data_IF_641925991560
#
_entry.id   IF_641925991560
#
_cell.length_a   1.000
_cell.length_b   1.000
_cell.length_c   1.000
_cell.angle_alpha   90.00
_cell.angle_beta   90.00
_cell.angle_gamma   90.00
#
_symmetry.space_group_name_H-M   'P 1'
#
loop_
_entity.id
_entity.type
_entity.pdbx_description
1 polymer ?
#
# COMPACT_ATOMS: atom_id res chain seq x y z
N UNK A 1 12.88 2.43 26.01
CA UNK A 1 11.18 1.24 25.55
C UNK A 1 11.18 0.70 25.32
N UNK A 2 11.24 -0.86 24.68
CA UNK A 2 11.20 -1.39 23.61
C UNK A 2 9.85 -2.04 23.12
N UNK A 3 9.37 -1.34 21.81
CA UNK A 3 8.40 -1.84 21.15
C UNK A 3 8.82 -3.29 21.09
N UNK A 4 7.64 -4.31 21.28
CA UNK A 4 7.41 -5.52 21.27
C UNK A 4 6.57 -5.74 19.58
N UNK A 5 7.26 -5.77 19.00
CA UNK A 5 6.56 -6.22 17.32
C UNK A 5 6.54 -7.66 17.09
N UNK A 6 4.94 -8.23 17.58
CA UNK A 6 5.30 -10.11 17.62
C UNK A 6 4.72 -9.79 16.14
N UNK A 7 5.85 -11.35 15.31
CA UNK A 7 5.46 -11.63 14.02
C UNK A 7 4.24 -12.56 14.15
N UNK A 8 3.00 -12.23 13.14
CA UNK A 8 1.89 -13.02 13.32
C UNK A 8 2.55 -13.66 11.75
N UNK A 9 2.01 -15.12 12.19
CA UNK A 9 2.24 -15.91 10.99
C UNK A 9 0.72 -16.59 10.29
N UNK A 10 0.47 -15.60 9.51
CA UNK A 10 -0.60 -15.27 8.20
C UNK A 10 -0.98 -16.94 7.31
N UNK A 11 -0.87 -17.73 8.15
CA UNK A 11 -1.06 -19.13 7.55
C UNK A 11 -2.96 -19.11 7.28
N UNK A 12 -3.61 -19.11 6.51
CA UNK A 12 -4.75 -18.97 5.82
C UNK A 12 -5.63 -19.22 7.26
N UNK A 13 -6.12 -18.55 8.11
CA UNK A 13 -6.79 -18.41 9.24
C UNK A 13 -8.54 -18.13 8.97
N UNK A 14 -8.85 -19.38 7.45
CA UNK A 14 -10.62 -19.52 7.97
C UNK A 14 -11.09 -20.38 8.65
N UNK A 15 -10.26 -21.26 9.14
CA UNK A 15 -10.59 -22.26 9.65
C UNK A 15 -9.80 -22.12 11.53
N UNK A 16 -8.86 -21.50 11.83
CA UNK A 16 -8.45 -21.55 13.05
C UNK A 16 -8.91 -21.32 13.61
N UNK A 17 -9.19 -21.77 14.95
CA UNK A 17 -9.42 -21.37 16.52
C UNK A 17 -8.44 -20.30 16.77
N UNK A 18 -8.87 -19.26 16.98
CA UNK A 18 -8.00 -18.07 17.84
C UNK A 18 -7.38 -18.66 18.53
N UNK A 19 -7.58 -19.50 19.67
CA UNK A 19 -7.28 -20.39 20.69
C UNK A 19 -5.65 -21.23 20.52
N UNK A 20 -5.77 -21.40 19.16
CA UNK A 20 -4.69 -21.98 18.72
C UNK A 20 -3.49 -21.31 18.16
N UNK A 21 -3.73 -20.04 17.59
CA UNK A 21 -2.67 -19.10 17.23
C UNK A 21 -1.44 -18.79 18.68
N UNK A 22 -0.34 -19.83 18.34
CA UNK A 22 0.99 -19.71 19.11
C UNK A 22 1.63 -18.36 18.72
N UNK A 23 1.97 -17.36 19.04
CA UNK A 23 2.29 -15.78 19.11
C UNK A 23 4.08 -16.76 19.76
N UNK A 24 4.83 -16.56 18.75
CA UNK A 24 6.85 -16.77 19.58
C UNK A 24 7.14 -15.20 19.09
N UNK A 25 8.34 -15.14 19.94
CA UNK A 25 9.08 -14.23 19.37
C UNK A 25 10.44 -14.41 18.49
N UNK A 26 10.53 -14.46 17.10
CA UNK A 26 11.88 -14.89 16.63
C UNK A 26 12.84 -14.18 17.16
N UNK A 27 13.45 -14.85 17.45
CA UNK A 27 15.09 -14.40 18.38
C UNK A 27 15.79 -14.17 16.86
N UNK A 28 16.08 -14.93 16.15
CA UNK A 28 16.47 -14.84 14.74
C UNK A 28 16.40 -13.44 14.19
N UNK A 29 15.47 -12.87 14.39
CA UNK A 29 14.92 -11.49 13.87
C UNK A 29 15.29 -10.70 14.29
N UNK A 30 16.11 -10.54 15.46
CA UNK A 30 16.66 -9.25 16.48
C UNK A 30 18.07 -9.12 15.98
N UNK A 31 18.74 -9.62 14.76
CA UNK A 31 19.93 -9.43 14.36
C UNK A 31 19.57 -8.38 12.75
N UNK A 32 18.52 -8.29 13.32
CA UNK A 32 17.56 -6.98 12.25
C UNK A 32 17.52 -5.93 12.49
N UNK A 33 17.51 -5.69 13.99
CA UNK A 33 16.90 -4.65 14.73
C UNK A 33 17.64 -3.52 14.10
N UNK A 34 18.54 -2.91 13.84
CA UNK A 34 18.71 -1.89 13.55
C UNK A 34 18.73 -1.21 12.01
N UNK A 35 18.51 -2.44 11.26
CA UNK A 35 17.75 -2.49 10.02
C UNK A 35 16.02 -1.87 9.92
N UNK A 36 15.54 -1.93 11.10
CA UNK A 36 14.47 -2.26 11.46
C UNK A 36 13.26 -2.76 10.32
N UNK A 37 13.44 -4.15 9.62
CA UNK A 37 13.16 -4.91 8.30
C UNK A 37 13.96 -6.05 8.79
N UNK A 38 13.31 -7.09 8.72
CA UNK A 38 13.78 -8.68 8.06
C UNK A 38 13.97 -8.56 6.65
N UNK A 39 15.03 -8.95 5.66
CA UNK A 39 15.18 -9.02 4.53
C UNK A 39 14.50 -10.12 3.44
N UNK A 40 13.61 -9.85 2.77
CA UNK A 40 12.68 -10.92 1.78
C UNK A 40 13.31 -12.06 1.66
N UNK A 41 14.64 -12.02 1.75
CA UNK A 41 15.37 -13.49 1.37
C UNK A 41 15.21 -14.26 2.56
N UNK A 42 15.49 -13.60 3.86
CA UNK A 42 16.07 -14.35 5.09
C UNK A 42 14.49 -15.10 6.02
N UNK A 43 13.39 -13.99 5.63
CA UNK A 43 11.96 -14.52 5.28
C UNK A 43 11.65 -16.14 4.95
N UNK A 44 12.31 -16.01 3.56
CA UNK A 44 12.02 -17.14 2.43
C UNK A 44 13.05 -18.29 3.00
N UNK A 45 13.80 -18.10 3.53
CA UNK A 45 15.15 -19.39 3.89
C UNK A 45 13.85 -20.00 5.05
N UNK A 46 13.17 -19.19 5.98
CA UNK A 46 12.69 -19.65 7.11
C UNK A 46 11.43 -20.26 6.43
N UNK A 47 10.84 -20.58 5.71
CA UNK A 47 10.15 -20.96 5.68
C UNK A 47 8.07 -19.56 5.63
N UNK A 48 9.14 -18.76 5.85
CA UNK A 48 7.89 -17.81 6.05
C UNK A 48 7.41 -17.07 4.56
N UNK A 49 6.31 -16.79 3.87
CA UNK A 49 5.98 -16.28 2.58
C UNK A 49 6.44 -14.70 2.67
N UNK A 50 6.54 -13.83 0.97
CA UNK A 50 6.59 -12.54 1.50
C UNK A 50 5.11 -12.20 0.21
N UNK A 51 5.25 -11.12 0.39
CA UNK A 51 4.31 -10.69 -0.70
C UNK A 51 4.77 -9.74 -2.03
N UNK A 52 5.02 -10.00 -3.10
CA UNK A 52 5.30 -9.43 -4.36
C UNK A 52 5.02 -8.15 -4.17
N UNK A 53 6.17 -7.13 -4.37
CA UNK A 53 5.75 -5.67 -4.55
C UNK A 53 4.86 -4.98 -5.25
N UNK A 54 4.88 -5.44 -6.58
CA UNK A 54 3.80 -5.20 -7.78
C UNK A 54 2.71 -5.06 -7.57
N UNK A 55 2.54 -7.27 -7.48
CA UNK A 55 0.94 -7.69 -7.51
C UNK A 55 0.79 -8.28 -6.39
N UNK A 56 1.14 -8.15 -5.13
CA UNK A 56 0.97 -8.23 -4.09
C UNK A 56 0.34 -10.47 -3.98
N UNK A 57 1.05 -11.28 -5.21
CA UNK A 57 0.87 -12.09 -4.89
C UNK A 57 1.60 -13.08 -3.98
N UNK A 58 1.86 -14.20 -3.15
CA UNK A 58 2.19 -14.50 -2.41
C UNK A 58 3.39 -14.99 -3.03
N UNK A 59 4.86 -15.13 -2.32
CA UNK A 59 6.03 -15.90 -2.71
C UNK A 59 6.81 -16.70 -1.79
N UNK A 60 6.45 -17.80 -1.74
CA UNK A 60 7.18 -18.97 -0.86
C UNK A 60 8.22 -19.72 -1.04
N UNK A 61 9.33 -19.44 -2.23
CA UNK A 61 10.29 -20.09 -2.82
C UNK A 61 11.02 -19.11 -3.30
N UNK A 62 12.14 -19.15 -2.62
CA UNK A 62 13.11 -17.98 -2.67
C UNK A 62 13.81 -18.32 -3.96
N UNK A 63 13.61 -19.24 -4.97
CA UNK A 63 14.50 -19.53 -6.32
C UNK A 63 13.58 -19.39 -7.16
N UNK A 64 11.61 -18.66 -6.97
CA UNK A 64 11.43 -18.26 -7.61
C UNK A 64 10.81 -16.66 -7.76
N UNK A 65 11.70 -16.11 -7.21
CA UNK A 65 11.57 -14.40 -6.85
C UNK A 65 12.96 -14.07 -7.31
N UNK A 66 12.62 -12.74 -8.46
CA UNK A 66 13.59 -11.53 -8.47
C UNK A 66 13.57 -10.93 -6.83
N UNK A 67 14.89 -10.86 -6.11
CA UNK A 67 14.85 -9.53 -4.98
C UNK A 67 15.13 -8.48 -4.85
N UNK A 68 15.37 -7.99 -4.72
CA UNK A 68 16.53 -6.44 -3.91
C UNK A 68 16.83 -6.75 -2.48
N UNK A 69 17.45 -6.18 -1.88
CA UNK A 69 17.29 -5.83 -0.27
C UNK A 69 16.29 -5.62 0.35
N UNK A 70 15.62 -4.87 0.08
CA UNK A 70 14.12 -4.34 0.63
C UNK A 70 12.90 -5.17 0.31
N UNK A 71 12.79 -5.46 -0.91
CA UNK A 71 12.00 -5.90 -2.03
C UNK A 71 11.80 -7.22 -2.60
N UNK A 72 10.32 -7.93 -3.16
CA UNK A 72 10.52 -9.61 -3.51
C UNK A 72 9.54 -8.97 -4.45
N UNK A 73 9.49 -9.54 -5.68
CA UNK A 73 8.83 -10.07 -6.76
C UNK A 73 8.92 -11.33 -7.43
N UNK A 74 7.65 -11.60 -7.47
CA UNK A 74 7.39 -12.90 -8.11
C UNK A 74 7.65 -13.16 -9.58
N UNK A 75 8.32 -12.40 -10.53
CA UNK A 75 8.62 -12.32 -11.78
C UNK A 75 9.12 -11.12 -12.14
N UNK A 76 10.36 -11.10 -13.17
CA UNK A 76 11.48 -10.12 -14.07
C UNK A 76 10.54 -9.08 -14.48
N UNK A 77 9.27 -9.41 -14.76
CA UNK A 77 8.76 -8.35 -15.43
C UNK A 77 7.36 -7.84 -14.22
N UNK A 78 7.16 -8.11 -13.00
CA UNK A 78 7.11 -7.30 -11.89
C UNK A 78 7.68 -6.49 -11.32
N UNK A 79 9.14 -6.93 -11.33
CA UNK A 79 10.33 -6.02 -11.20
C UNK A 79 10.62 -5.04 -11.87
N UNK A 80 10.59 -5.43 -13.04
CA UNK A 80 10.73 -4.14 -14.11
C UNK A 80 9.30 -3.27 -14.39
N UNK A 81 7.95 -3.31 -14.52
CA UNK A 81 6.55 -2.69 -14.40
C UNK A 81 7.09 -2.17 -12.96
N UNK A 82 7.59 -2.48 -11.53
CA UNK A 82 7.57 -1.55 -10.99
C UNK A 82 8.48 -0.68 -10.81
N UNK A 83 9.90 -0.58 -11.57
CA UNK A 83 10.58 0.39 -11.56
C UNK A 83 10.58 1.11 -12.68
N UNK A 84 9.38 1.02 -13.62
CA UNK A 84 9.21 2.02 -14.65
C UNK A 84 7.59 2.35 -14.02
N UNK A 85 7.18 2.36 -12.52
CA UNK A 85 5.42 2.73 -12.21
C UNK A 85 5.96 4.18 -11.72
N UNK A 86 6.96 5.00 -12.08
CA UNK A 86 7.35 6.65 -11.92
C UNK A 86 6.35 7.50 -12.38
N UNK A 87 6.48 7.28 -14.32
CA UNK A 87 5.22 7.72 -14.67
C UNK A 87 3.69 7.72 -14.39
N UNK A 88 3.53 6.76 -14.36
CA UNK A 88 1.97 6.41 -13.89
C UNK A 88 1.74 6.93 -12.75
N UNK A 89 2.31 6.87 -11.52
CA UNK A 89 2.06 7.49 -10.42
C UNK A 89 2.28 9.02 -10.52
N UNK A 90 3.07 9.98 -11.39
CA UNK A 90 3.03 11.00 -12.02
C UNK A 90 2.00 11.42 -12.75
N UNK A 91 1.27 10.37 -13.64
CA UNK A 91 -0.18 10.69 -14.24
C UNK A 91 -1.21 10.98 -13.34
N UNK A 92 -1.31 9.54 -12.63
CA UNK A 92 -2.57 9.64 -11.37
C UNK A 92 -2.56 11.07 -10.58
N UNK A 93 -1.36 11.28 -10.54
CA UNK A 93 -1.83 12.58 -9.57
C UNK A 93 -2.20 13.70 -10.63
N UNK A 94 -1.67 13.92 -11.40
CA UNK A 94 -2.32 14.96 -12.36
C UNK A 94 -3.76 14.57 -12.90
N UNK A 95 -4.35 13.23 -12.53
CA UNK A 95 -5.23 13.38 -13.02
C UNK A 95 -6.45 13.49 -11.50
N UNK A 96 -5.69 13.28 -10.71
CA UNK A 96 -6.41 14.01 -9.24
C UNK A 96 -5.98 15.12 -9.32
N UNK A 97 -5.34 16.05 -9.65
CA UNK A 97 -5.98 17.15 -9.91
C UNK A 97 -6.29 17.92 -10.76
N UNK A 98 -6.74 17.08 -12.10
CA UNK A 98 -7.48 17.90 -12.89
C UNK A 98 -9.06 17.26 -12.37
N UNK A 99 -9.26 16.25 -11.87
CA UNK A 99 -10.13 16.15 -11.25
C UNK A 99 -11.08 17.08 -10.15
N UNK A 100 -9.63 17.18 -9.30
CA UNK A 100 -10.13 17.98 -7.60
C UNK A 100 -8.60 19.11 -8.01
N UNK A 101 -8.89 20.28 -8.47
CA UNK A 101 -7.80 21.27 -8.71
C UNK A 101 -7.68 21.78 -7.07
N UNK A 102 -8.57 21.83 -6.24
CA UNK A 102 -8.61 21.97 -4.81
C UNK A 102 -7.66 21.30 -4.07
N UNK A 103 -7.53 20.21 -4.18
CA UNK A 103 -6.98 19.01 -3.46
C UNK A 103 -5.73 19.27 -3.27
N UNK A 104 -5.18 19.03 -2.39
CA UNK A 104 -3.11 18.81 -2.07
C UNK A 104 -2.87 17.43 -1.89
N UNK A 105 -2.19 16.78 -2.79
CA UNK A 105 -1.72 15.09 -2.90
C UNK A 105 -0.94 15.39 -2.27
N UNK A 106 -1.20 14.29 -1.27
CA UNK A 106 -0.12 14.05 0.33
C UNK A 106 0.85 12.95 0.06
N UNK A 107 0.38 11.66 -1.01
CA UNK A 107 1.26 10.72 -1.21
C UNK A 107 0.42 10.13 -2.66
N UNK A 108 1.50 9.66 -3.31
CA UNK A 108 0.63 8.84 -4.72
C UNK A 108 1.83 7.34 -4.69
N UNK A 109 1.42 5.94 -4.62
CA UNK A 109 1.16 4.98 -4.49
C UNK A 109 1.38 3.54 -5.10
N UNK A 110 1.86 2.21 -5.13
CA UNK A 110 1.14 1.66 -5.72
C UNK A 110 1.06 0.47 -4.32
N UNK A 111 -0.18 0.05 -4.08
CA UNK A 111 -1.42 -0.51 -3.14
C UNK A 111 -1.65 -2.07 -3.76
N UNK A 112 -0.81 -3.20 -3.32
CA UNK A 112 -1.69 -4.21 -4.00
C UNK A 112 -1.29 -4.19 -5.88
N UNK A 113 -1.13 -3.58 -6.22
CA UNK A 113 -0.97 -3.61 -7.80
C UNK A 113 -1.91 -2.23 -8.47
N UNK A 114 -2.53 -1.79 -7.95
CA UNK A 114 -3.17 -0.68 -8.03
C UNK A 114 -2.57 0.36 -7.67
N UNK A 115 -2.71 1.63 -8.56
CA UNK A 115 -1.94 3.06 -7.97
C UNK A 115 -2.96 3.84 -6.91
N UNK A 116 -2.75 3.90 -5.94
CA UNK A 116 -3.44 4.64 -4.82
C UNK A 116 -2.96 6.47 -4.63
N UNK A 117 -4.18 7.31 -4.83
CA UNK A 117 -3.77 8.56 -4.67
C UNK A 117 -4.23 8.88 -3.32
N UNK A 118 -3.45 9.54 -2.37
CA UNK A 118 -3.80 10.04 -0.76
C UNK A 118 -3.49 11.33 -1.05
N UNK A 119 -4.96 12.81 -1.30
CA UNK A 119 -5.08 13.72 -0.96
C UNK A 119 -5.93 14.13 0.31
N UNK A 120 -5.10 15.79 0.46
CA UNK A 120 -6.47 15.98 1.21
C UNK A 120 -7.40 17.21 0.69
N UNK A 121 -8.72 17.60 1.20
CA UNK A 121 -9.60 18.71 0.76
C UNK A 121 -9.75 19.47 2.02
N UNK A 122 -10.78 20.66 1.27
CA UNK A 122 -11.58 21.70 2.37
C UNK A 122 -10.83 22.52 3.30
N UNK A 123 -11.15 23.17 3.57
CA UNK A 123 -10.54 24.16 4.28
C UNK A 123 -9.82 24.06 5.92
N UNK A 124 -10.53 23.21 6.19
CA UNK A 124 -10.28 22.13 7.42
C UNK A 124 -9.39 21.09 6.57
N UNK A 125 -7.93 20.30 6.13
CA UNK A 125 -7.58 19.52 5.67
C UNK A 125 -8.27 18.29 6.65
N UNK A 126 -8.94 17.35 5.12
CA UNK A 126 -9.35 16.40 5.63
C UNK A 126 -8.59 15.15 4.68
N UNK A 127 -8.87 13.83 5.03
CA UNK A 127 -8.04 12.61 4.08
C UNK A 127 -8.88 12.33 3.21
N UNK A 128 -8.66 11.93 1.69
CA UNK A 128 -9.30 11.08 1.14
C UNK A 128 -8.48 10.21 0.06
N UNK A 129 -8.80 8.81 -0.40
CA UNK A 129 -7.82 7.74 -1.14
C UNK A 129 -8.68 7.94 -2.23
N UNK A 130 -8.41 7.57 -3.30
CA UNK A 130 -8.64 7.57 -4.93
C UNK A 130 -7.87 6.66 -5.46
N UNK A 131 -8.03 5.67 -5.91
CA UNK A 131 -7.62 4.20 -6.70
C UNK A 131 -7.74 5.35 -8.53
N UNK A 132 -6.99 4.64 -9.08
CA UNK A 132 -6.43 5.63 -10.69
C UNK A 132 -7.70 4.91 -11.41
N UNK A 133 -7.85 3.67 -11.16
CA UNK A 133 -8.47 2.75 -11.95
C UNK A 133 -10.11 2.73 -11.33
N UNK A 134 -10.20 3.44 -10.58
CA UNK A 134 -11.98 3.38 -9.65
C UNK A 134 -12.84 4.63 -9.74
N UNK A 135 -14.03 4.65 -9.69
CA UNK A 135 -14.48 5.85 -9.95
C UNK A 135 -14.59 6.93 -8.41
N UNK A 136 -14.75 5.61 -7.64
CA UNK A 136 -15.31 6.01 -5.82
C UNK A 136 -13.66 7.01 -5.19
N UNK A 137 -14.11 7.48 -4.46
CA UNK A 137 -13.29 8.04 -3.41
C UNK A 137 -13.64 7.55 -2.17
N UNK A 138 -12.67 6.94 -1.27
CA UNK A 138 -12.89 6.57 -0.03
C UNK A 138 -12.47 7.73 0.83
N UNK A 139 -12.93 8.39 1.86
CA UNK A 139 -13.51 9.27 3.23
C UNK A 139 -13.54 8.60 4.40
N UNK A 140 -13.00 9.01 5.21
CA UNK A 140 -13.46 8.65 6.66
C UNK A 140 -15.51 9.20 6.69
N UNK A 141 -16.12 7.90 7.76
CA UNK A 141 -17.51 8.43 7.17
C UNK A 141 -17.68 10.37 8.21
N UNK A 142 -17.12 10.21 9.19
CA UNK A 142 -17.41 11.49 9.31
C UNK A 142 -17.09 12.48 8.48
N UNK A 143 -16.49 12.51 7.37
CA UNK A 143 -15.89 13.38 6.57
C UNK A 143 -16.78 13.64 5.28
N UNK A 144 -17.55 12.66 5.55
CA UNK A 144 -19.08 12.39 3.90
C UNK A 144 -19.31 13.57 3.38
N UNK A 145 -19.91 14.32 4.43
CA UNK A 145 -20.82 15.48 4.36
C UNK A 145 -20.07 16.93 3.39
N UNK A 146 -18.50 16.91 3.82
CA UNK A 146 -17.70 17.93 3.48
C UNK A 146 -17.05 17.31 2.58
N UNK A 147 -17.23 16.09 2.43
CA UNK A 147 -16.28 15.54 0.92
C UNK A 147 -17.94 16.11 -0.59
N UNK A 148 -18.87 15.63 -0.39
CA UNK A 148 -20.02 16.07 -0.98
C UNK A 148 -19.73 17.10 -1.07
N UNK A 149 -19.58 18.10 -0.44
CA UNK A 149 -19.86 19.87 -1.10
C UNK A 149 -18.93 20.13 -1.97
N UNK A 150 -17.83 19.09 -1.63
CA UNK A 150 -15.99 19.92 -2.12
C UNK A 150 -16.31 19.31 -3.16
N UNK A 151 -16.77 18.32 -3.56
CA UNK A 151 -16.99 17.25 -4.58
C UNK A 151 -17.73 18.25 -5.80
N UNK A 152 -18.76 18.47 -5.08
CA UNK A 152 -19.95 19.08 -5.55
C UNK A 152 -19.39 20.85 -6.70
N UNK A 153 -18.56 20.99 -5.65
CA UNK A 153 -17.76 22.48 -6.20
C UNK A 153 -16.81 21.76 -7.15
N UNK A 154 -16.23 21.35 -7.05
CA UNK A 154 -15.04 20.89 -7.83
C UNK A 154 -15.85 20.22 -9.29
N UNK A 155 -16.79 19.48 -9.37
CA UNK A 155 -17.50 19.13 -10.75
C UNK A 155 -17.88 20.83 -11.28
N UNK A 156 -18.38 21.35 -10.40
CA UNK A 156 -18.72 22.84 -10.94
C UNK A 156 -17.80 23.83 -11.48
N UNK A 157 -16.62 23.63 -11.00
CA UNK A 157 -15.49 24.34 -11.65
C UNK A 157 -15.29 23.65 -12.99
N UNK A 158 -14.56 22.47 -12.90
CA UNK A 158 -14.50 21.72 -14.09
C UNK A 158 -15.74 22.14 -15.00
N UNK A 159 -17.03 21.95 -15.08
CA UNK A 159 -17.70 22.55 -16.32
C UNK A 159 -17.79 24.01 -16.86
N UNK A 160 -16.79 24.53 -15.95
CA UNK A 160 -16.50 26.07 -16.58
C UNK A 160 -15.49 26.20 -17.57
N UNK A 161 -14.61 25.17 -17.84
CA UNK A 161 -13.23 24.60 -18.22
C UNK A 161 -13.79 24.32 -19.56
#
# INVERSE_FOLDING_TARGET
MSKNQAIIDYADMRDLDESDIKAARASWADTFIEKGYVPPLELLKRDFYVECAYCSKRIDRPNAAVMTEIQAFCTKECCDKHQGIGDELEEASDIALMLWPDAHIVATELVAGRIRVHFTFGQAERHAFWFSDADEVQVAPVDLEDWREFNKRMKALRAQR
#
